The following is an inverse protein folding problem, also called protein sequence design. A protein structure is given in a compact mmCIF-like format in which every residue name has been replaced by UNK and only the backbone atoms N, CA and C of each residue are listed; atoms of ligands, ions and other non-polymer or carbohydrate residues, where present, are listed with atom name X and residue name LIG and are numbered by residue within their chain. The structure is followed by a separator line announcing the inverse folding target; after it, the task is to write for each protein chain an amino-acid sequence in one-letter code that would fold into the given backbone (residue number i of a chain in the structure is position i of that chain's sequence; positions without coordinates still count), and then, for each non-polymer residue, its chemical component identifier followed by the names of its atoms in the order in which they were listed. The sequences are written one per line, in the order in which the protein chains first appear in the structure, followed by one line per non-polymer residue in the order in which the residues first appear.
data_IF_612193128968
#
_entry.id   IF_612193128968
#
_cell.length_a   1.000
_cell.length_b   1.000
_cell.length_c   1.000
_cell.angle_alpha   90.00
_cell.angle_beta   90.00
_cell.angle_gamma   90.00
#
_symmetry.space_group_name_H-M   'P 1'
#
loop_
_entity.id
_entity.type
_entity.pdbx_description
1 polymer ?
#
# COMPACT_ATOMS: atom_id res chain seq x y z
N UNK A 1 -5.52 12.23 10.87
CA UNK A 1 -5.27 12.35 9.27
C UNK A 1 -6.26 12.31 8.86
N UNK A 2 -6.67 12.95 7.49
CA UNK A 2 -7.52 13.33 6.95
C UNK A 2 -7.27 12.60 5.37
N UNK A 3 -7.74 11.50 4.52
CA UNK A 3 -7.62 11.38 3.33
C UNK A 3 -7.77 11.97 2.31
N UNK A 4 -7.30 12.83 1.59
CA UNK A 4 -7.39 13.57 0.49
C UNK A 4 -7.34 13.28 -0.91
N UNK A 5 -8.41 12.78 -1.60
CA UNK A 5 -8.13 12.31 -3.28
C UNK A 5 -7.63 12.86 -4.33
N UNK A 6 -7.21 14.07 -3.97
CA UNK A 6 -6.34 15.26 -4.94
C UNK A 6 -4.90 14.56 -4.71
N UNK A 7 -4.83 13.94 -3.22
CA UNK A 7 -3.40 13.53 -3.42
C UNK A 7 -3.18 12.00 -3.60
N UNK A 8 -4.35 11.40 -4.59
CA UNK A 8 -3.12 10.00 -4.78
C UNK A 8 -2.86 10.48 -5.89
N UNK A 9 -1.63 10.28 -6.27
CA UNK A 9 -0.62 10.16 -7.46
C UNK A 9 -1.78 9.29 -8.66
N UNK A 10 -1.68 9.47 -9.74
CA UNK A 10 -2.05 9.57 -11.02
C UNK A 10 -1.28 8.24 -11.80
N UNK A 11 -1.10 6.99 -11.84
CA UNK A 11 -0.82 6.21 -12.17
C UNK A 11 0.34 6.13 -13.96
N UNK A 12 -0.48 7.57 -14.47
CA UNK A 12 -0.50 7.49 -16.06
C UNK A 12 1.31 7.72 -16.56
N UNK A 13 1.75 8.62 -15.13
CA UNK A 13 3.20 8.55 -15.62
C UNK A 13 4.17 7.36 -15.04
N UNK A 14 3.74 6.67 -14.07
CA UNK A 14 4.32 5.09 -13.65
C UNK A 14 4.06 4.31 -14.84
N UNK A 15 3.16 4.43 -15.79
CA UNK A 15 2.37 3.60 -16.75
C UNK A 15 3.30 3.89 -18.37
N UNK A 16 3.53 4.90 -18.23
CA UNK A 16 4.32 5.70 -19.65
C UNK A 16 6.06 5.01 -19.31
N UNK A 17 5.92 5.00 -17.61
CA UNK A 17 7.89 4.75 -17.68
C UNK A 17 8.00 3.36 -17.71
N UNK A 18 7.01 2.29 -17.61
CA UNK A 18 6.73 0.74 -17.59
C UNK A 18 6.45 0.09 -18.90
N UNK A 19 6.41 1.29 -20.20
CA UNK A 19 5.67 1.02 -21.71
C UNK A 19 4.73 0.65 -21.82
N UNK A 20 3.81 0.98 -21.03
CA UNK A 20 2.30 0.45 -20.87
C UNK A 20 1.94 1.51 -22.08
N UNK A 21 0.80 0.93 -22.72
CA UNK A 21 0.22 2.21 -23.48
C UNK A 21 -0.64 3.12 -22.41
N UNK A 22 -1.05 4.22 -22.73
CA UNK A 22 -2.31 4.90 -21.78
C UNK A 22 -3.23 4.56 -22.25
N UNK A 23 -4.22 3.67 -21.14
CA UNK A 23 -5.46 3.73 -21.45
C UNK A 23 -6.33 4.98 -21.79
N UNK A 24 -7.83 4.05 -22.05
CA UNK A 24 -8.51 5.26 -22.01
C UNK A 24 -8.96 5.80 -20.31
N UNK A 25 -10.09 6.56 -20.73
CA UNK A 25 -10.70 7.66 -19.45
C UNK A 25 -10.66 6.61 -18.15
N UNK A 26 -9.55 7.11 -17.02
CA UNK A 26 -9.29 6.88 -15.72
C UNK A 26 -8.85 4.75 -15.48
N UNK A 27 -7.75 4.56 -16.23
CA UNK A 27 -7.35 3.02 -16.15
C UNK A 27 -6.93 2.40 -14.92
N UNK A 28 -7.30 1.19 -14.77
CA UNK A 28 -7.05 0.74 -13.73
C UNK A 28 -5.61 -0.73 -14.23
N UNK A 29 -4.90 -0.87 -13.91
CA UNK A 29 -3.40 -1.22 -14.43
C UNK A 29 -3.58 -2.47 -13.03
N UNK A 30 -2.85 -3.59 -13.95
CA UNK A 30 -2.11 -4.70 -12.83
C UNK A 30 -0.70 -4.86 -13.88
N UNK A 31 -0.65 -6.24 -12.47
CA UNK A 31 1.10 -6.80 -12.95
C UNK A 31 0.91 -7.96 -13.22
N UNK A 32 1.42 -8.92 -14.85
CA UNK A 32 0.96 -9.83 -15.33
C UNK A 32 2.42 -10.46 -15.58
N UNK A 33 2.73 -11.81 -14.91
CA UNK A 33 3.74 -12.50 -15.11
C UNK A 33 3.52 -13.58 -16.53
N UNK A 34 4.15 -13.21 -17.73
CA UNK A 34 4.47 -13.98 -18.87
C UNK A 34 4.71 -15.46 -18.24
N UNK A 35 4.08 -16.54 -18.68
CA UNK A 35 4.89 -18.13 -18.26
C UNK A 35 5.62 -18.52 -19.48
N UNK A 36 5.69 -18.18 -20.72
CA UNK A 36 6.52 -18.52 -21.68
C UNK A 36 7.53 -17.85 -21.74
N UNK A 37 7.67 -16.37 -21.23
CA UNK A 37 9.07 -15.63 -21.19
C UNK A 37 9.46 -15.61 -20.08
N UNK A 38 8.99 -15.92 -18.65
CA UNK A 38 9.45 -15.36 -17.31
C UNK A 38 9.41 -13.67 -17.21
N UNK A 39 8.40 -12.96 -18.16
CA UNK A 39 8.57 -11.56 -18.25
C UNK A 39 7.41 -10.66 -17.07
N UNK A 40 7.76 -9.84 -16.39
CA UNK A 40 6.78 -9.11 -16.12
C UNK A 40 6.68 -7.74 -16.98
N UNK A 41 5.13 -7.58 -17.13
CA UNK A 41 4.22 -6.54 -17.71
C UNK A 41 2.92 -5.98 -17.04
N UNK A 42 3.17 -4.68 -16.96
CA UNK A 42 1.60 -4.05 -16.58
C UNK A 42 0.87 -4.23 -17.53
N UNK A 43 -0.54 -4.26 -17.56
CA UNK A 43 -1.45 -4.62 -18.43
C UNK A 43 -2.30 -3.94 -17.96
N UNK A 44 -3.19 -2.95 -18.63
CA UNK A 44 -4.94 -2.74 -18.20
C UNK A 44 -5.75 -3.94 -17.84
N UNK A 45 -6.36 -3.42 -16.26
CA UNK A 45 -7.16 -4.66 -15.33
C UNK A 45 -8.62 -4.41 -15.84
N UNK A 46 -9.01 -5.30 -16.18
CA UNK A 46 -10.78 -5.62 -16.41
C UNK A 46 -11.57 -5.21 -15.41
N UNK A 47 -11.18 -5.54 -13.84
CA UNK A 47 -11.55 -5.45 -12.86
C UNK A 47 -10.69 -4.25 -11.60
N UNK A 48 -11.32 -3.79 -10.57
CA UNK A 48 -10.57 -3.33 -9.06
C UNK A 48 -10.15 -4.45 -8.27
N UNK A 49 -10.30 -5.17 -8.56
CA UNK A 49 -9.99 -6.80 -7.51
C UNK A 49 -8.54 -7.09 -7.76
N UNK A 50 -8.05 -6.70 -8.92
CA UNK A 50 -6.56 -7.22 -9.53
C UNK A 50 -5.72 -5.68 -9.41
N UNK A 51 -6.31 -4.63 -9.43
CA UNK A 51 -5.67 -3.68 -9.37
C UNK A 51 -4.59 -3.27 -8.84
N UNK A 52 -3.53 -2.65 -9.03
CA UNK A 52 -2.41 -1.98 -8.47
C UNK A 52 -1.99 -0.46 -9.02
N UNK A 53 -1.78 0.83 -8.02
CA UNK A 53 -1.59 1.50 -8.76
C UNK A 53 -0.06 1.56 -8.80
N UNK A 54 0.30 1.89 -10.18
CA UNK A 54 1.48 1.98 -10.68
C UNK A 54 2.37 2.62 -9.72
N UNK A 55 2.28 3.83 -9.28
CA UNK A 55 3.19 4.93 -8.93
C UNK A 55 3.62 4.11 -7.46
N UNK A 56 2.94 3.61 -6.69
CA UNK A 56 3.24 2.79 -5.44
C UNK A 56 4.04 1.57 -5.81
N UNK A 57 3.82 0.86 -6.33
CA UNK A 57 4.63 -0.18 -7.19
C UNK A 57 5.95 0.09 -7.54
N UNK A 58 6.27 1.13 -8.17
CA UNK A 58 7.32 1.45 -9.22
C UNK A 58 8.06 2.18 -7.88
N UNK A 59 7.35 2.53 -6.63
CA UNK A 59 8.49 2.86 -5.78
C UNK A 59 8.70 2.14 -4.47
N UNK A 60 8.16 1.12 -4.47
CA UNK A 60 8.15 -0.01 -3.42
C UNK A 60 9.55 -1.17 -4.24
N UNK A 61 9.11 -1.17 -5.74
CA UNK A 61 10.50 -1.78 -6.25
C UNK A 61 11.87 -1.03 -6.20
N UNK A 62 11.80 0.65 -6.21
CA UNK A 62 12.74 1.56 -6.13
C UNK A 62 13.55 1.12 -4.96
N UNK A 63 12.83 1.11 -3.77
CA UNK A 63 13.21 1.63 -2.53
C UNK A 63 13.58 -0.51 -1.87
N UNK A 64 13.21 -1.30 -2.72
CA UNK A 64 13.57 -2.29 -2.45
C UNK A 64 15.06 -2.33 -3.00
N UNK A 65 15.38 -2.14 -4.37
CA UNK A 65 16.07 -2.38 -4.77
C UNK A 65 17.31 -1.52 -4.49
N UNK A 66 16.99 -0.22 -3.81
CA UNK A 66 18.32 0.72 -3.38
C UNK A 66 18.50 0.56 -1.70
N UNK A 67 17.71 -0.16 -1.15
CA UNK A 67 17.71 -0.31 0.41
C UNK A 67 18.19 -1.79 1.08
N UNK A 68 17.13 -2.66 0.03
CA UNK A 68 17.22 -4.42 0.40
C UNK A 68 15.72 -4.56 0.94
N UNK A 69 15.39 -3.08 1.29
CA UNK A 69 13.97 -3.73 2.47
C UNK A 69 12.85 -2.60 2.09
N UNK A 70 11.77 -2.93 2.33
CA UNK A 70 10.43 -2.32 2.27
C UNK A 70 10.30 -0.75 2.68
N UNK A 71 9.62 -0.15 1.89
CA UNK A 71 9.54 1.54 2.59
C UNK A 71 8.71 1.39 4.13
N UNK A 72 9.49 2.13 4.91
CA UNK A 72 8.73 2.06 6.55
C UNK A 72 8.37 3.86 6.81
N UNK A 73 7.05 3.80 7.15
CA UNK A 73 6.59 4.80 8.28
C UNK A 73 6.18 4.97 9.57
N UNK A 74 6.57 5.55 10.24
CA UNK A 74 6.38 5.62 11.72
C UNK A 74 6.10 7.08 12.14
N UNK A 75 5.29 7.17 13.44
CA UNK A 75 5.07 8.28 14.42
C UNK A 75 6.05 8.11 15.49
N UNK A 76 7.42 8.85 14.97
CA UNK A 76 8.57 8.99 16.41
C UNK A 76 8.10 9.94 17.31
N UNK A 77 8.37 9.75 18.60
CA UNK A 77 7.93 10.82 19.41
C UNK A 77 9.76 12.08 19.45
N UNK A 78 8.73 12.80 19.07
CA UNK A 78 9.86 14.22 19.18
C UNK A 78 10.71 14.35 20.73
N UNK A 79 11.70 14.08 20.15
CA UNK A 79 13.14 14.13 21.16
C UNK A 79 13.21 15.52 21.71
N UNK A 80 12.66 15.89 22.96
CA UNK A 80 12.83 17.00 23.90
C UNK A 80 11.97 18.05 24.16
N UNK A 81 10.76 17.23 24.46
CA UNK A 81 9.46 17.72 25.18
C UNK A 81 9.57 17.71 26.49
N UNK A 82 8.91 18.67 27.54
CA UNK A 82 8.89 18.29 28.85
C UNK A 82 8.04 16.86 28.91
N UNK A 83 8.44 16.20 29.93
CA UNK A 83 7.39 14.86 30.44
C UNK A 83 5.61 15.22 30.47
N UNK A 84 5.54 16.47 31.01
CA UNK A 84 4.04 17.10 30.75
C UNK A 84 3.82 16.93 29.62
N UNK A 85 4.05 17.32 28.61
CA UNK A 85 3.37 17.62 27.29
C UNK A 85 3.00 16.48 26.94
N UNK A 86 1.19 16.19 26.09
CA UNK A 86 1.35 14.97 25.14
C UNK A 86 2.01 15.18 24.12
N UNK A 87 3.22 13.83 24.40
CA UNK A 87 4.52 13.85 23.22
C UNK A 87 3.77 14.28 22.10
N UNK A 88 4.21 15.04 21.25
CA UNK A 88 4.53 15.34 19.85
C UNK A 88 5.28 14.62 19.14
N UNK A 89 4.69 13.86 18.34
CA UNK A 89 4.66 13.25 17.40
C UNK A 89 5.34 13.48 15.87
N UNK A 90 6.19 13.28 15.48
CA UNK A 90 5.99 13.36 14.07
C UNK A 90 6.40 12.29 13.14
N UNK A 91 6.10 12.99 11.94
CA UNK A 91 6.31 11.73 10.74
C UNK A 91 7.52 11.01 10.43
N UNK A 92 7.73 10.24 10.44
CA UNK A 92 9.44 9.55 9.65
C UNK A 92 8.77 8.51 8.38
N UNK A 93 9.99 8.65 7.76
CA UNK A 93 9.83 8.34 6.25
C UNK A 93 10.84 7.84 6.17
N UNK A 94 11.31 6.03 5.46
CA UNK A 94 12.68 5.73 5.49
C UNK A 94 11.97 5.24 3.76
N UNK A 95 12.72 5.53 2.47
CA UNK A 95 13.64 6.46 2.74
C UNK A 95 12.98 8.13 2.89
N UNK A 96 14.03 9.14 3.40
CA UNK A 96 13.57 10.78 3.68
C UNK A 96 12.94 11.40 2.59
N UNK A 97 13.29 10.47 1.14
CA UNK A 97 13.08 11.54 -0.32
C UNK A 97 11.38 11.51 -0.16
N UNK A 98 10.69 10.11 0.34
CA UNK A 98 9.22 10.15 0.46
C UNK A 98 8.12 11.30 0.87
N UNK A 99 9.09 11.97 2.08
CA UNK A 99 8.76 12.91 2.93
C UNK A 99 8.36 14.54 1.81
N UNK A 100 6.78 14.42 1.79
CA UNK A 100 6.09 15.78 0.84
C UNK A 100 5.84 15.31 -0.47
N UNK A 101 6.01 14.09 -0.66
CA UNK A 101 5.74 13.37 -1.96
C UNK A 101 4.22 13.48 -1.68
N UNK A 102 3.23 13.05 -2.80
CA UNK A 102 1.87 12.79 -2.65
C UNK A 102 1.76 11.26 -2.55
N UNK A 103 2.72 10.57 -2.97
CA UNK A 103 2.92 9.11 -2.62
C UNK A 103 3.17 8.85 -1.62
N UNK A 104 4.08 9.50 -1.10
CA UNK A 104 4.86 9.12 0.41
C UNK A 104 3.33 9.26 1.57
N UNK A 105 2.94 10.15 1.03
CA UNK A 105 2.11 10.77 2.51
C UNK A 105 0.59 10.03 2.40
N UNK A 106 0.72 9.21 1.12
CA UNK A 106 -0.32 8.29 1.01
C UNK A 106 -0.72 7.02 1.65
N UNK A 107 0.87 6.38 1.02
CA UNK A 107 1.55 5.56 1.71
C UNK A 107 1.63 5.55 3.26
N UNK A 108 2.39 6.69 3.93
CA UNK A 108 2.02 6.69 5.22
C UNK A 108 0.75 7.01 5.65
N UNK A 109 -0.28 7.91 5.28
CA UNK A 109 -1.95 7.00 6.07
C UNK A 109 -2.08 5.66 5.56
N UNK A 110 -2.10 5.20 5.05
CA UNK A 110 -1.92 3.66 4.43
C UNK A 110 -1.82 2.81 5.47
N UNK A 111 -0.34 2.85 5.67
CA UNK A 111 0.38 1.89 6.90
C UNK A 111 -0.22 2.33 7.61
N UNK A 112 -0.29 3.60 8.22
CA UNK A 112 -0.49 3.93 9.43
C UNK A 112 -2.29 3.44 10.16
N UNK A 113 -3.08 3.43 9.07
CA UNK A 113 -4.48 2.65 8.89
C UNK A 113 -4.43 1.24 9.27
N UNK A 114 -3.18 0.56 8.39
CA UNK A 114 -3.26 -0.86 8.69
C UNK A 114 -2.47 -1.11 10.26
N UNK A 115 -1.92 0.22 10.73
CA UNK A 115 -1.82 -0.14 12.26
C UNK A 115 -2.90 -0.24 12.99
N UNK A 116 -3.59 0.66 12.99
CA UNK A 116 -4.67 0.88 13.83
C UNK A 116 -5.59 -0.36 13.73
N UNK A 117 -6.18 -0.87 12.66
CA UNK A 117 -7.00 -2.06 12.44
C UNK A 117 -5.79 -3.43 12.92
N UNK A 118 -5.31 -3.15 12.60
CA UNK A 118 -3.85 -4.46 13.29
C UNK A 118 -4.05 -4.16 15.30
N UNK A 119 -4.33 -3.78 15.49
CA UNK A 119 -4.33 -2.81 16.28
C UNK A 119 -5.86 -3.01 17.23
N UNK A 120 -6.68 -2.95 16.58
CA UNK A 120 -8.05 -3.37 17.06
C UNK A 120 -8.48 -2.06 17.60
N UNK A 121 -8.22 -0.72 17.32
CA UNK A 121 -8.95 0.32 17.07
C UNK A 121 -10.06 0.60 16.07
N UNK A 122 -10.17 -0.19 14.92
CA UNK A 122 -11.38 -0.48 14.26
C UNK A 122 -12.41 -1.71 14.16
N UNK A 123 -13.60 -1.65 14.36
CA UNK A 123 -14.55 -2.84 14.28
C UNK A 123 -14.36 -3.64 13.41
N UNK A 124 -14.21 -4.94 13.64
CA UNK A 124 -14.02 -5.88 12.01
C UNK A 124 -15.10 -6.95 11.85
N UNK A 125 -15.49 -7.45 11.00
CA UNK A 125 -14.58 -7.18 9.50
C UNK A 125 -14.88 -5.77 8.81
N UNK A 126 -13.92 -5.12 8.44
CA UNK A 126 -14.20 -3.45 7.98
C UNK A 126 -14.95 -4.01 6.30
N UNK A 127 -16.27 -3.34 6.52
CA UNK A 127 -16.52 -3.63 5.24
C UNK A 127 -16.20 -3.65 3.70
N UNK A 128 -16.35 -4.71 3.15
CA UNK A 128 -15.68 -4.82 1.68
C UNK A 128 -13.89 -5.77 2.33
N UNK A 129 -13.66 -6.11 3.43
CA UNK A 129 -12.22 -6.75 3.57
C UNK A 129 -12.67 -8.25 4.23
N UNK A 130 -12.57 -8.80 3.61
CA UNK A 130 -12.18 -10.31 4.53
C UNK A 130 -11.49 -10.86 5.06
N UNK A 131 -11.46 -11.15 6.41
CA UNK A 131 -10.34 -11.53 6.86
C UNK A 131 -9.97 -12.80 6.47
N UNK A 132 -9.07 -13.16 6.49
CA UNK A 132 -8.35 -14.82 6.46
C UNK A 132 -9.00 -15.27 7.48
N UNK A 133 -8.69 -15.29 9.04
CA UNK A 133 -9.74 -15.81 9.39
C UNK A 133 -11.21 -16.12 9.36
N UNK A 134 -11.85 -15.36 9.11
CA UNK A 134 -12.89 -15.58 8.56
C UNK A 134 -13.18 -16.99 7.95
N UNK A 135 -12.05 -17.36 6.61
CA UNK A 135 -12.16 -17.71 5.80
C UNK A 135 -11.82 -19.31 6.25
N UNK A 136 -10.98 -19.43 7.49
CA UNK A 136 -10.44 -20.30 8.36
C UNK A 136 -11.92 -20.35 9.17
N UNK A 137 -12.62 -19.95 9.50
CA UNK A 137 -13.72 -20.27 10.60
C UNK A 137 -15.00 -20.89 9.34
N UNK A 138 -15.12 -20.15 8.32
CA UNK A 138 -15.91 -20.68 7.08
C UNK A 138 -15.44 -22.31 6.70
N UNK A 139 -14.20 -23.03 6.73
CA UNK A 139 -14.04 -23.88 6.08
C UNK A 139 -14.15 -23.69 4.34
N UNK A 140 -14.43 -22.80 3.84
CA UNK A 140 -13.84 -21.97 2.35
C UNK A 140 -13.06 -22.85 1.67
N UNK A 141 -12.23 -23.62 2.33
CA UNK A 141 -10.68 -23.96 1.63
C UNK A 141 -10.73 -24.35 -0.01
N UNK A 142 -12.21 -24.97 0.04
CA UNK A 142 -12.31 -25.90 -1.40
C UNK A 142 -12.47 -24.55 -2.93
N UNK A 143 -12.67 -23.18 -1.99
CA UNK A 143 -13.05 -21.71 -3.71
C UNK A 143 -11.66 -21.32 -3.57
N UNK A 144 -11.56 -21.13 -4.97
CA UNK A 144 -10.15 -20.33 -5.64
C UNK A 144 -10.29 -19.03 -4.75
N UNK A 145 -9.69 -18.51 -3.86
CA UNK A 145 -10.02 -17.11 -3.23
C UNK A 145 -8.92 -16.71 -2.99
N UNK A 146 -8.76 -14.95 -2.85
CA UNK A 146 -7.64 -14.31 -2.89
C UNK A 146 -8.28 -13.51 -1.29
N UNK A 147 -7.07 -13.11 -1.10
CA UNK A 147 -7.36 -12.34 0.15
C UNK A 147 -5.61 -11.81 1.00
N UNK A 148 -6.13 -10.93 1.80
CA UNK A 148 -4.81 -10.20 2.31
C UNK A 148 -3.98 -10.52 3.65
N UNK A 149 -3.23 -11.27 3.78
CA UNK A 149 -2.62 -11.81 5.11
C UNK A 149 -1.64 -10.52 5.19
N UNK A 150 -2.03 -10.06 6.62
CA UNK A 150 -1.15 -9.15 7.29
C UNK A 150 -0.50 -9.89 8.47
N UNK A 151 0.74 -10.01 8.74
CA UNK A 151 1.28 -10.85 9.59
C UNK A 151 1.70 -10.01 11.02
N UNK A 152 1.05 -10.54 12.41
CA UNK A 152 1.79 -9.76 13.03
C UNK A 152 2.89 -10.06 14.00
N UNK A 153 4.12 -9.74 13.28
CA UNK A 153 5.54 -10.32 14.07
C UNK A 153 5.38 -9.65 15.37
N UNK A 154 5.48 -11.31 16.11
CA UNK A 154 5.54 -10.73 17.87
C UNK A 154 7.28 -10.77 18.31
#
# INVERSE_FOLDING_TARGET
IGWDIGRVPCGRRAAEALGCPPPAVRPLYCVMLDSATGEMRAVEAATSLGCVNLEYLSIALQVRRSTGREPLFSLDPVRGGSPSAVAKQAKRYEPAWLMGTSAGDVMFQADYFLKELSMGEHDQPVVGMKSCLDLQANKAFDKEWSGREWFVVK
#
